data_IF_162904300716
#
_entry.id   IF_162904300716
#
_cell.length_a   1.000
_cell.length_b   1.000
_cell.length_c   1.000
_cell.angle_alpha   90.00
_cell.angle_beta   90.00
_cell.angle_gamma   90.00
#
_symmetry.space_group_name_H-M   'P 1'
#
loop_
_entity.id
_entity.type
_entity.pdbx_description
1 polymer ?
#
# COMPACT_ATOMS: atom_id res chain seq x y z
N UNK A 1 12.27 0.18 16.91
CA UNK A 1 12.38 -1.05 17.04
C UNK A 1 12.78 -2.00 16.46
N UNK A 2 13.22 -3.60 16.96
CA UNK A 2 14.60 -4.11 16.48
C UNK A 2 13.81 -5.02 15.25
N UNK A 3 13.61 -5.01 14.26
CA UNK A 3 12.95 -6.00 13.23
C UNK A 3 13.75 -7.16 12.96
N UNK A 4 14.67 -7.45 13.31
CA UNK A 4 15.55 -8.66 13.48
C UNK A 4 15.29 -9.81 13.92
N UNK A 5 14.42 -9.27 15.29
CA UNK A 5 14.59 -9.83 16.42
C UNK A 5 12.80 -9.89 16.39
N UNK A 6 12.19 -10.07 15.25
CA UNK A 6 10.56 -10.03 14.80
C UNK A 6 10.42 -11.30 13.88
N UNK A 7 9.76 -12.24 14.67
CA UNK A 7 9.94 -13.54 14.17
C UNK A 7 8.18 -13.56 13.16
N UNK A 8 7.31 -12.45 12.90
CA UNK A 8 6.46 -12.48 12.13
C UNK A 8 5.72 -11.44 11.81
N UNK A 9 4.90 -11.39 10.87
CA UNK A 9 4.26 -9.59 10.68
C UNK A 9 2.66 -9.44 11.61
N UNK A 10 2.81 -10.33 12.33
CA UNK A 10 2.00 -10.21 13.55
C UNK A 10 2.63 -9.46 14.47
N UNK A 11 3.44 -10.35 15.19
CA UNK A 11 4.00 -10.06 16.01
C UNK A 11 4.90 -8.20 15.54
N UNK A 12 5.02 -8.25 14.72
CA UNK A 12 5.62 -6.60 13.95
C UNK A 12 4.24 -6.04 14.09
N UNK A 13 3.01 -6.00 14.08
CA UNK A 13 1.88 -5.26 13.95
C UNK A 13 1.40 -4.45 15.65
N UNK A 14 1.83 -5.86 16.56
CA UNK A 14 1.54 -5.89 17.86
C UNK A 14 2.39 -5.50 18.49
N UNK A 15 3.67 -5.19 18.26
CA UNK A 15 4.47 -4.39 19.08
C UNK A 15 4.91 -2.96 18.47
N UNK A 16 4.15 -3.53 17.57
CA UNK A 16 3.99 -1.11 16.81
C UNK A 16 2.76 -0.96 17.59
N UNK A 17 1.86 -1.54 17.49
CA UNK A 17 0.34 -1.08 18.34
C UNK A 17 0.86 -1.28 19.90
N UNK A 18 1.53 -1.13 20.65
CA UNK A 18 1.71 -1.41 21.63
C UNK A 18 2.55 -0.28 22.30
N UNK A 19 3.17 0.13 21.35
CA UNK A 19 4.43 1.44 21.38
C UNK A 19 3.48 2.73 20.29
N UNK A 20 1.88 2.71 20.17
CA UNK A 20 1.20 3.76 20.04
C UNK A 20 0.45 4.14 21.02
N UNK A 21 0.06 5.71 20.60
CA UNK A 21 -1.24 6.56 20.91
C UNK A 21 -2.37 5.68 20.79
N UNK A 22 -3.43 4.49 21.28
CA UNK A 22 -4.64 4.34 20.95
C UNK A 22 -5.16 4.81 19.69
N UNK A 23 -5.63 6.04 20.54
CA UNK A 23 -6.98 7.17 19.44
C UNK A 23 -6.26 7.31 18.15
N UNK A 24 -4.42 7.55 17.81
CA UNK A 24 -4.20 7.94 16.85
C UNK A 24 -4.91 7.32 15.96
N UNK A 25 -4.91 8.15 14.49
CA UNK A 25 -5.32 7.89 13.03
C UNK A 25 -4.41 6.87 12.12
N UNK A 26 -4.33 5.59 12.38
CA UNK A 26 -3.81 5.01 11.31
C UNK A 26 -4.33 4.81 10.16
N UNK A 27 -5.50 4.38 9.95
CA UNK A 27 -5.62 4.13 8.27
C UNK A 27 -7.15 5.10 8.09
N UNK A 28 -7.06 5.83 6.98
CA UNK A 28 -7.60 6.73 6.26
C UNK A 28 -8.46 6.25 4.55
N UNK A 29 -9.30 6.55 4.37
CA UNK A 29 -10.32 6.41 3.13
C UNK A 29 -10.10 7.82 3.18
N UNK A 30 -9.46 8.05 1.59
CA UNK A 30 -9.78 9.73 1.38
C UNK A 30 -10.97 9.62 0.30
N UNK A 31 -11.91 8.30 0.14
CA UNK A 31 -12.77 7.90 -1.06
C UNK A 31 -14.31 8.59 -0.44
N UNK A 32 -13.89 7.70 0.96
CA UNK A 32 -14.75 8.29 2.03
C UNK A 32 -14.35 8.63 3.12
N UNK A 33 -14.26 10.62 3.47
CA UNK A 33 -13.50 10.48 4.55
C UNK A 33 -13.49 10.36 6.14
N UNK A 34 -15.04 9.74 6.10
CA UNK A 34 -15.37 9.38 7.91
C UNK A 34 -15.03 8.44 7.85
N UNK A 35 -14.63 7.25 6.93
CA UNK A 35 -13.87 6.02 7.32
C UNK A 35 -12.89 5.96 7.76
N UNK A 36 -12.31 6.30 9.54
CA UNK A 36 -10.90 6.44 9.83
C UNK A 36 -11.06 5.46 10.92
N UNK A 37 -9.57 4.99 10.97
CA UNK A 37 -9.67 3.68 12.31
C UNK A 37 -8.25 4.14 12.84
N UNK A 38 -8.61 4.61 14.33
CA UNK A 38 -7.45 5.09 14.79
C UNK A 38 -6.39 2.85 15.06
N UNK A 39 -5.79 3.32 15.54
CA UNK A 39 -4.82 1.77 16.32
C UNK A 39 -5.42 0.91 17.03
N UNK A 40 -6.61 1.47 17.66
CA UNK A 40 -7.30 0.72 18.97
C UNK A 40 -8.20 -0.21 17.83
N UNK A 41 -8.89 0.82 16.78
CA UNK A 41 -9.92 0.42 15.70
C UNK A 41 -9.87 -0.48 15.34
N UNK A 42 -8.19 -0.58 14.84
CA UNK A 42 -7.59 -1.92 13.76
C UNK A 42 -7.42 -2.56 14.67
N UNK A 43 -6.79 -3.14 15.89
CA UNK A 43 -6.54 -3.91 16.51
C UNK A 43 -8.04 -4.50 17.34
N UNK A 44 -8.49 -3.87 17.23
CA UNK A 44 -10.01 -4.54 17.56
C UNK A 44 -10.94 -5.14 16.55
N UNK A 45 -10.84 -4.67 15.54
CA UNK A 45 -11.35 -5.46 14.15
C UNK A 45 -10.40 -6.16 13.70
N UNK A 46 -9.31 -5.99 14.00
CA UNK A 46 -8.21 -7.62 13.54
C UNK A 46 -9.11 -8.58 14.40
N UNK A 47 -8.91 -8.19 15.43
CA UNK A 47 -9.57 -9.82 16.73
C UNK A 47 -10.96 -10.07 16.01
N UNK A 48 -11.45 -9.04 16.33
CA UNK A 48 -13.06 -9.52 16.00
C UNK A 48 -13.12 -10.48 14.14
N UNK A 49 -12.79 -9.76 13.32
CA UNK A 49 -12.55 -10.20 11.96
C UNK A 49 -12.50 -12.22 12.07
N UNK A 50 -10.90 -11.97 12.47
CA UNK A 50 -9.74 -13.13 12.84
C UNK A 50 -10.72 -14.22 13.89
N UNK A 51 -11.42 -14.24 14.52
CA UNK A 51 -12.62 -14.63 16.26
C UNK A 51 -13.37 -15.51 15.13
N UNK A 52 -13.73 -14.54 13.43
CA UNK A 52 -14.56 -15.08 12.89
C UNK A 52 -14.32 -15.87 11.77
N UNK A 53 -13.36 -15.76 11.48
CA UNK A 53 -12.48 -16.66 10.09
C UNK A 53 -11.64 -17.80 10.88
N UNK A 54 -11.67 -17.57 12.14
CA UNK A 54 -11.02 -19.24 12.54
C UNK A 54 -12.03 -19.90 12.67
N UNK A 55 -13.24 -19.73 12.30
CA UNK A 55 -14.25 -20.86 12.88
C UNK A 55 -14.67 -21.77 11.51
N UNK A 56 -13.79 -20.88 10.26
CA UNK A 56 -13.87 -21.94 8.82
C UNK A 56 -12.80 -22.55 8.59
N UNK A 57 -11.53 -21.76 9.39
CA UNK A 57 -10.57 -22.39 8.65
C UNK A 57 -9.35 -23.01 9.41
N UNK A 58 -8.67 -23.77 8.99
CA UNK A 58 -7.29 -24.69 9.79
C UNK A 58 -6.20 -23.77 9.20
N UNK A 59 -5.21 -23.84 10.26
CA UNK A 59 -3.75 -23.32 9.64
C UNK A 59 -2.93 -23.70 8.31
N UNK A 60 -2.91 -23.15 7.44
CA UNK A 60 -2.32 -23.21 6.03
C UNK A 60 -3.35 -23.02 5.12
N UNK A 61 -4.85 -22.76 5.49
CA UNK A 61 -5.71 -22.41 4.33
C UNK A 61 -5.80 -21.59 3.96
N UNK A 62 -6.33 -21.02 2.56
CA UNK A 62 -5.98 -20.03 2.07
C UNK A 62 -7.17 -19.53 2.16
N UNK A 63 -7.36 -17.87 2.56
CA UNK A 63 -7.61 -16.77 2.53
C UNK A 63 -8.16 -15.76 0.83
N UNK A 64 -9.11 -15.81 0.16
CA UNK A 64 -8.72 -15.59 -0.83
C UNK A 64 -9.68 -14.17 -0.87
N UNK A 65 -8.68 -12.80 -0.90
CA UNK A 65 -9.09 -11.51 -0.74
C UNK A 65 -9.22 -10.19 -2.07
N UNK A 66 -10.52 -9.70 -2.41
CA UNK A 66 -10.97 -9.14 -3.78
C UNK A 66 -11.23 -8.05 -3.37
N UNK A 67 -10.39 -7.38 -3.47
CA UNK A 67 -10.87 -5.75 -3.07
C UNK A 67 -9.84 -4.63 -3.36
N UNK A 68 -10.45 -3.37 -3.89
CA UNK A 68 -9.94 -2.16 -4.12
C UNK A 68 -8.66 -1.70 -2.66
N UNK A 69 -7.58 -1.00 -2.81
CA UNK A 69 -7.23 -0.53 -2.08
C UNK A 69 -8.24 0.60 -0.70
N UNK A 70 -8.26 -0.06 0.59
CA UNK A 70 -9.33 0.70 1.66
C UNK A 70 -8.41 0.68 2.85
N UNK A 71 -8.69 0.93 4.12
CA UNK A 71 -8.66 0.75 5.15
C UNK A 71 -8.66 -1.23 5.49
N UNK A 72 -10.07 -1.68 5.32
CA UNK A 72 -10.42 -2.27 5.91
C UNK A 72 -9.58 -4.35 4.93
N UNK A 73 -8.98 -3.64 3.98
CA UNK A 73 -8.03 -4.41 3.19
C UNK A 73 -6.47 -4.92 4.12
N UNK A 74 -6.02 -3.82 4.87
CA UNK A 74 -5.26 -4.64 5.97
C UNK A 74 -5.82 -5.08 7.22
N UNK A 75 -6.69 -4.48 7.37
CA UNK A 75 -7.57 -5.20 8.81
C UNK A 75 -7.84 -6.75 7.93
N UNK A 76 -7.97 -7.10 6.93
CA UNK A 76 -8.30 -8.38 6.64
C UNK A 76 -7.41 -9.07 6.52
N UNK A 77 -6.23 -8.74 6.09
CA UNK A 77 -4.87 -9.34 5.83
C UNK A 77 -4.35 -10.38 6.96
N UNK A 78 -4.17 -9.23 8.17
CA UNK A 78 -3.39 -9.05 9.37
C UNK A 78 -4.73 -10.02 9.97
N UNK A 79 -5.92 -10.15 9.80
CA UNK A 79 -7.07 -10.84 10.31
C UNK A 79 -7.01 -12.44 9.38
N UNK A 80 -6.64 -12.66 8.67
CA UNK A 80 -6.25 -14.06 8.10
C UNK A 80 -5.54 -14.74 8.99
N UNK A 81 -3.75 -13.91 8.95
CA UNK A 81 -2.92 -14.52 9.50
C UNK A 81 -3.11 -15.00 10.72
N UNK A 82 -3.92 -13.92 11.20
CA UNK A 82 -4.04 -13.91 12.76
C UNK A 82 -4.93 -15.28 13.46
N UNK A 83 -5.74 -15.85 12.43
CA UNK A 83 -6.35 -16.62 11.88
C UNK A 83 -5.31 -18.06 11.63
N UNK A 84 -3.98 -18.11 11.69
CA UNK A 84 -3.59 -19.09 10.45
C UNK A 84 -3.64 -19.29 9.66
N UNK A 85 -4.56 -18.46 8.94
CA UNK A 85 -4.92 -18.71 7.37
C UNK A 85 -3.96 -17.74 6.40
N UNK A 86 -3.67 -18.37 4.94
CA UNK A 86 -2.34 -17.74 4.16
C UNK A 86 -3.62 -16.62 3.04
N UNK A 87 -3.08 -15.24 3.42
CA UNK A 87 -3.80 -14.29 2.68
C UNK A 87 -3.48 -14.43 0.72
N UNK A 88 -4.48 -14.73 -0.18
CA UNK A 88 -4.53 -14.64 -1.37
C UNK A 88 -5.21 -13.41 -2.50
N UNK A 89 -3.84 -12.44 -2.47
CA UNK A 89 -4.95 -11.10 -2.83
C UNK A 89 -5.14 -11.21 -4.20
N UNK A 90 -6.12 -10.92 -4.73
CA UNK A 90 -6.21 -10.86 -5.91
C UNK A 90 -6.65 -9.86 -6.81
N UNK A 91 -6.29 -8.93 -8.07
CA UNK A 91 -6.46 -7.81 -8.60
C UNK A 91 -7.75 -8.05 -8.78
N UNK A 92 -8.27 -6.31 -8.42
CA UNK A 92 -10.49 -5.91 -8.74
C UNK A 92 -10.40 -6.15 -10.87
N UNK A 93 -9.18 -6.11 -11.34
CA UNK A 93 -9.19 -5.92 -12.77
C UNK A 93 -9.16 -7.18 -13.73
N UNK A 94 -9.07 -8.75 -12.79
CA UNK A 94 -9.03 -9.77 -12.98
C UNK A 94 -10.66 -10.18 -13.78
N UNK A 95 -10.22 -10.80 -15.14
CA UNK A 95 -11.99 -11.60 -15.79
C UNK A 95 -12.02 -12.87 -14.41
N UNK A 96 -13.62 -13.12 -14.67
CA UNK A 96 -14.26 -14.55 -14.28
C UNK A 96 -13.29 -15.16 -14.73
N UNK A 97 -12.24 -16.06 -15.56
CA UNK A 97 -11.69 -16.85 -15.90
C UNK A 97 -10.83 -16.88 -14.99
N UNK A 98 -9.80 -15.45 -15.39
CA UNK A 98 -8.90 -15.12 -14.03
C UNK A 98 -8.89 -15.81 -12.79
N UNK A 99 -10.53 -15.38 -12.13
CA UNK A 99 -10.62 -15.77 -10.65
C UNK A 99 -10.87 -17.15 -10.88
N UNK A 100 -11.69 -18.27 -11.74
CA UNK A 100 -11.99 -19.45 -11.47
C UNK A 100 -10.50 -20.31 -11.52
N UNK A 101 -9.15 -20.04 -12.43
CA UNK A 101 -8.03 -20.60 -12.22
C UNK A 101 -7.51 -20.06 -10.71
N UNK A 102 -7.50 -19.20 -10.34
CA UNK A 102 -6.97 -18.69 -9.07
C UNK A 102 -8.00 -19.18 -8.32
N UNK A 103 -9.09 -19.59 -8.37
CA UNK A 103 -9.90 -20.32 -6.98
C UNK A 103 -9.72 -21.59 -7.56
N UNK A 104 -9.59 -22.34 -8.30
CA UNK A 104 -8.99 -23.76 -8.74
C UNK A 104 -7.69 -23.97 -8.16
N UNK A 105 -6.91 -22.79 -8.07
CA UNK A 105 -5.13 -23.17 -7.84
C UNK A 105 -5.08 -23.50 -6.38
N UNK A 106 -5.72 -22.24 -5.91
CA UNK A 106 -4.78 -21.86 -4.70
C UNK A 106 -6.29 -22.50 -3.42
N UNK A 107 -7.36 -23.19 -4.09
CA UNK A 107 -8.63 -23.65 -3.21
C UNK A 107 -9.28 -22.75 -2.02
N UNK A 108 -9.35 -21.76 -2.10
CA UNK A 108 -9.90 -20.94 -0.40
C UNK A 108 -10.77 -21.47 0.37
N UNK A 109 -10.91 -21.53 1.41
CA UNK A 109 -11.70 -22.00 2.41
C UNK A 109 -12.94 -20.72 2.88
N UNK A 110 -12.15 -19.40 2.51
CA UNK A 110 -12.55 -17.86 2.68
C UNK A 110 -12.77 -17.27 1.43
N UNK A 111 -13.59 -16.52 0.88
CA UNK A 111 -13.76 -15.01 0.42
C UNK A 111 -14.18 -13.99 0.92
N UNK A 112 -12.71 -12.81 0.95
CA UNK A 112 -13.25 -11.73 1.22
C UNK A 112 -13.16 -10.34 0.24
N UNK A 113 -14.44 -10.16 -0.11
CA UNK A 113 -14.80 -9.18 -0.88
C UNK A 113 -15.16 -7.75 -0.57
N UNK A 114 -14.76 -6.64 -1.60
CA UNK A 114 -15.20 -5.89 -1.22
C UNK A 114 -16.26 -5.03 -1.65
N UNK A 115 -17.04 -5.71 -2.58
CA UNK A 115 -18.93 -5.04 -3.09
C UNK A 115 -19.47 -6.15 -3.93
N UNK A 116 -20.35 -5.59 -4.42
CA UNK A 116 -21.04 -6.30 -5.12
C UNK A 116 -20.69 -6.21 -6.66
N UNK A 117 -19.86 -5.52 -6.72
CA UNK A 117 -19.36 -5.29 -8.26
C UNK A 117 -18.28 -6.14 -8.74
N UNK A 118 -17.68 -6.38 -7.54
CA UNK A 118 -16.51 -7.76 -7.53
C UNK A 118 -16.98 -9.28 -6.98
N UNK A 119 -18.24 -9.06 -6.46
CA UNK A 119 -19.03 -10.37 -6.63
C UNK A 119 -19.75 -10.75 -7.58
N UNK A 120 -20.34 -9.88 -8.69
CA UNK A 120 -20.49 -10.53 -9.70
C UNK A 120 -19.59 -10.34 -10.56
N UNK A 121 -18.35 -10.50 -10.85
CA UNK A 121 -17.68 -11.27 -11.54
C UNK A 121 -17.26 -13.13 -11.17
N UNK A 122 -17.71 -13.09 -10.08
CA UNK A 122 -17.19 -14.51 -9.55
C UNK A 122 -18.57 -15.41 -8.84
N UNK A 123 -19.46 -14.74 -8.73
CA UNK A 123 -20.78 -15.46 -8.51
C UNK A 123 -21.81 -16.59 -8.77
N UNK A 124 -20.63 -16.63 -10.50
CA UNK A 124 -21.05 -18.09 -11.25
C UNK A 124 -20.19 -19.58 -10.84
N UNK A 125 -18.85 -19.02 -10.25
CA UNK A 125 -17.95 -19.83 -9.78
C UNK A 125 -18.42 -20.51 -8.43
N UNK A 126 -18.63 -19.27 -7.61
CA UNK A 126 -18.49 -20.16 -6.35
C UNK A 126 -19.86 -21.37 -6.21
N UNK A 127 -20.71 -21.61 -6.70
CA UNK A 127 -21.53 -22.71 -6.93
C UNK A 127 -21.32 -24.15 -6.75
N UNK A 128 -20.11 -23.94 -7.70
CA UNK A 128 -19.19 -25.36 -8.19
C UNK A 128 -18.05 -25.13 -7.35
N UNK A 129 -18.15 -24.94 -6.18
CA UNK A 129 -16.37 -24.90 -5.15
C UNK A 129 -17.15 -25.42 -3.87
N UNK A 130 -17.39 -26.29 -3.55
CA UNK A 130 -17.83 -27.00 -2.04
C UNK A 130 -16.43 -26.80 -0.77
N UNK A 131 -15.31 -26.32 -1.43
CA UNK A 131 -14.54 -25.78 -0.47
C UNK A 131 -14.68 -24.70 -0.31
N UNK A 132 -15.37 -24.07 -0.83
CA UNK A 132 -15.31 -22.59 0.11
C UNK A 132 -16.81 -22.32 1.15
N UNK A 133 -15.89 -21.89 2.04
CA UNK A 133 -17.46 -22.62 3.96
C UNK A 133 -17.58 -21.18 3.72
N UNK A 134 -17.11 -19.96 3.79
CA UNK A 134 -17.71 -18.76 4.01
C UNK A 134 -17.68 -17.53 2.84
N UNK A 135 -18.11 -16.65 2.74
CA UNK A 135 -17.93 -15.47 1.81
C UNK A 135 -18.15 -14.09 2.94
N UNK A 136 -17.00 -13.06 2.88
CA UNK A 136 -17.31 -12.15 3.97
C UNK A 136 -17.12 -10.81 3.22
N UNK A 137 -18.11 -9.91 3.06
CA UNK A 137 -18.37 -8.91 2.41
C UNK A 137 -17.74 -7.51 2.78
N UNK A 138 -16.91 -6.38 2.68
CA UNK A 138 -16.95 -4.71 3.29
C UNK A 138 -18.03 -4.30 2.91
N UNK A 139 -18.39 -3.78 2.27
CA UNK A 139 -19.90 -3.26 1.68
C UNK A 139 -21.21 -4.02 2.36
N UNK A 140 -22.26 -3.08 2.23
CA UNK A 140 -23.71 -3.74 2.69
C UNK A 140 -23.90 -4.38 1.66
N UNK A 141 -24.57 -5.96 1.63
CA UNK A 141 -25.06 -6.46 0.66
C UNK A 141 -26.98 -6.98 0.70
N UNK A 142 -27.58 -6.49 0.55
CA UNK A 142 -29.24 -6.57 0.89
C UNK A 142 -29.21 -8.07 0.48
N UNK A 143 -30.21 -8.34 0.51
CA UNK A 143 -30.87 -9.87 0.48
C UNK A 143 -29.89 -11.28 -0.28
N UNK A 144 -28.87 -11.62 1.49
CA UNK A 144 -28.10 -12.40 0.71
C UNK A 144 -28.23 -13.46 1.98
N UNK A 145 -28.03 -15.04 1.65
CA UNK A 145 -27.92 -16.12 2.55
C UNK A 145 -26.73 -15.94 3.62
N UNK A 146 -27.27 -15.81 4.68
CA UNK A 146 -26.29 -15.44 5.97
C UNK A 146 -25.70 -16.97 6.29
N UNK A 147 -26.16 -18.16 5.85
CA UNK A 147 -24.97 -19.23 5.83
C UNK A 147 -24.10 -19.53 5.36
N UNK A 148 -24.10 -19.03 4.01
CA UNK A 148 -23.10 -18.67 3.18
C UNK A 148 -21.99 -16.87 3.56
N UNK A 149 -22.65 -16.24 3.56
CA UNK A 149 -22.49 -14.77 3.67
C UNK A 149 -22.09 -14.47 5.14
N UNK A 150 -21.54 -12.98 5.15
CA UNK A 150 -21.32 -12.17 5.63
C UNK A 150 -21.03 -10.60 5.85
N UNK A 151 -21.11 -9.98 6.79
CA UNK A 151 -20.59 -8.89 6.57
C UNK A 151 -19.79 -7.92 7.63
N UNK A 152 -18.58 -7.00 7.01
CA UNK A 152 -18.09 -6.72 7.96
C UNK A 152 -18.36 -5.83 9.06
N UNK A 153 -19.65 -5.03 8.39
CA UNK A 153 -20.19 -4.21 9.41
C UNK A 153 -20.86 -4.85 10.64
N UNK A 154 -21.27 -6.14 10.42
CA UNK A 154 -22.29 -7.18 11.16
C UNK A 154 -20.75 -7.84 12.80
N UNK A 155 -19.56 -7.60 11.83
CA UNK A 155 -18.46 -8.72 12.67
C UNK A 155 -18.23 -7.34 13.58
N UNK A 156 -17.92 -5.92 13.16
CA UNK A 156 -17.04 -5.04 13.58
C UNK A 156 -17.66 -4.52 15.00
N UNK A 157 -19.55 -4.65 14.95
CA UNK A 157 -20.36 -4.31 15.69
C UNK A 157 -20.51 -5.50 17.00
N UNK A 158 -19.67 -6.21 16.99
CA UNK A 158 -20.09 -6.92 17.99
C UNK A 158 -19.40 -6.79 19.26
N UNK A 159 -20.15 -6.62 20.54
CA UNK A 159 -19.78 -5.97 21.51
C UNK A 159 -18.66 -6.88 21.92
N UNK A 160 -19.32 -8.10 22.20
CA UNK A 160 -18.16 -9.40 22.76
C UNK A 160 -17.44 -10.65 22.00
N UNK A 161 -16.35 -11.01 22.00
CA UNK A 161 -16.25 -11.70 21.08
C UNK A 161 -14.59 -12.10 21.84
N UNK A 162 -14.04 -13.65 21.38
CA UNK A 162 -13.25 -14.40 22.01
C UNK A 162 -11.73 -13.92 21.21
N UNK A 163 -11.11 -12.79 21.76
CA UNK A 163 -10.10 -12.38 21.03
C UNK A 163 -8.74 -13.84 20.93
N UNK A 164 -8.04 -13.64 19.87
CA UNK A 164 -6.83 -14.76 19.41
C UNK A 164 -5.73 -13.63 19.77
N UNK A 165 -5.00 -14.57 20.77
CA UNK A 165 -3.31 -14.32 21.11
C UNK A 165 -2.75 -14.27 19.71
N UNK A 166 -1.83 -12.88 19.68
CA UNK A 166 -1.04 -13.16 18.30
C UNK A 166 -0.05 -14.06 18.46
N UNK A 167 0.00 -14.78 19.46
CA UNK A 167 1.42 -15.32 19.52
C UNK A 167 0.80 -16.64 19.59
N UNK A 168 0.10 -17.01 19.55
CA UNK A 168 -0.38 -18.76 20.35
C UNK A 168 -0.62 -19.71 18.84
N UNK A 169 -0.20 -19.02 17.49
CA UNK A 169 0.21 -20.03 16.31
C UNK A 169 1.58 -20.27 16.20
N UNK A 170 2.31 -19.67 16.72
CA UNK A 170 3.60 -19.88 16.73
C UNK A 170 4.46 -19.91 15.28
N UNK A 171 3.74 -18.61 14.84
CA UNK A 171 4.43 -18.32 12.84
C UNK A 171 5.80 -17.88 13.28
N UNK A 172 6.73 -18.49 12.45
CA UNK A 172 8.14 -18.57 11.93
C UNK A 172 8.05 -17.60 10.65
N UNK A 173 9.19 -17.13 10.74
CA UNK A 173 10.01 -15.98 9.55
C UNK A 173 9.49 -17.33 8.74
N UNK A 174 9.78 -18.18 8.93
CA UNK A 174 9.69 -18.87 7.24
C UNK A 174 8.54 -19.16 6.60
N UNK A 175 7.14 -19.45 7.63
CA UNK A 175 6.01 -19.36 7.33
C UNK A 175 5.61 -18.39 6.22
N UNK A 176 4.43 -19.01 5.20
CA UNK A 176 4.03 -18.18 4.22
C UNK A 176 3.48 -17.35 4.71
N UNK A 177 3.37 -16.15 4.50
CA UNK A 177 2.28 -14.68 4.68
C UNK A 177 1.37 -15.07 3.95
N UNK A 178 1.65 -14.89 2.86
CA UNK A 178 0.89 -14.66 1.42
C UNK A 178 0.93 -15.08 0.64
N UNK A 179 0.37 -15.64 -0.59
CA UNK A 179 0.40 -15.80 -2.06
C UNK A 179 -0.09 -15.03 -3.13
N UNK A 180 0.88 -13.91 -4.24
CA UNK A 180 0.34 -13.45 -4.78
C UNK A 180 0.44 -14.23 -6.31
N UNK A 181 -0.30 -14.20 -6.80
CA UNK A 181 -0.53 -14.70 -8.50
C UNK A 181 -0.08 -13.15 -9.16
N UNK A 182 1.14 -13.51 -10.13
CA UNK A 182 1.80 -12.71 -10.92
C UNK A 182 1.23 -13.41 -12.66
N UNK A 183 1.67 -12.60 -13.50
CA UNK A 183 1.03 -13.10 -14.68
C UNK A 183 2.20 -13.45 -15.63
N UNK A 184 2.12 -14.81 -15.81
CA UNK A 184 3.01 -15.94 -16.12
C UNK A 184 3.66 -15.10 -17.35
N UNK A 185 4.84 -15.50 -17.97
CA UNK A 185 5.29 -15.53 -19.31
C UNK A 185 4.74 -16.35 -20.26
N UNK A 186 3.86 -17.32 -19.64
CA UNK A 186 3.55 -18.39 -21.00
C UNK A 186 1.37 -19.02 -20.60
N UNK A 187 0.65 -17.88 -20.54
CA UNK A 187 -0.32 -17.86 -20.25
C UNK A 187 -1.08 -18.23 -18.47
N UNK A 188 -1.02 -19.04 -17.84
CA UNK A 188 -1.88 -18.67 -16.50
C UNK A 188 -0.63 -18.10 -15.44
N UNK A 189 -1.59 -17.65 -14.52
CA UNK A 189 -0.96 -16.66 -13.40
C UNK A 189 0.00 -18.00 -12.87
N UNK A 190 0.68 -17.49 -12.02
CA UNK A 190 1.85 -18.27 -10.77
C UNK A 190 1.76 -17.75 -9.99
N UNK A 191 1.29 -18.42 -8.50
CA UNK A 191 0.72 -17.93 -7.24
C UNK A 191 2.42 -17.86 -6.81
N UNK A 192 3.17 -16.78 -6.46
CA UNK A 192 4.30 -16.31 -6.01
C UNK A 192 4.03 -16.71 -4.24
N UNK A 193 5.02 -17.19 -3.93
CA UNK A 193 5.09 -17.57 -2.41
C UNK A 193 5.81 -16.31 -1.65
N UNK A 194 5.45 -15.87 -0.96
CA UNK A 194 6.12 -14.97 0.25
C UNK A 194 5.97 -15.08 1.54
N UNK A 195 7.04 -15.52 2.12
CA UNK A 195 7.38 -15.93 3.78
C UNK A 195 7.34 -14.60 4.52
N UNK A 196 6.60 -14.62 6.19
CA UNK A 196 6.98 -13.38 7.13
C UNK A 196 7.99 -12.53 6.73
N UNK A 197 9.52 -13.41 7.19
CA UNK A 197 10.80 -13.51 6.84
C UNK A 197 11.06 -12.36 5.69
N UNK A 198 10.48 -12.62 4.47
CA UNK A 198 10.89 -12.17 3.30
C UNK A 198 10.69 -10.60 3.50
N UNK A 199 9.20 -10.75 3.51
CA UNK A 199 8.41 -9.16 3.91
C UNK A 199 9.49 -8.02 5.29
N UNK A 200 9.58 -9.23 6.09
CA UNK A 200 10.04 -8.40 7.22
C UNK A 200 11.80 -7.95 7.00
N UNK A 201 12.47 -8.58 5.78
CA UNK A 201 13.73 -8.41 5.47
C UNK A 201 13.43 -7.27 4.91
N UNK A 202 12.45 -7.31 4.24
CA UNK A 202 12.37 -5.53 3.26
C UNK A 202 11.89 -4.45 4.10
N UNK A 203 10.99 -5.00 5.19
CA UNK A 203 10.92 -4.17 6.18
C UNK A 203 11.94 -3.06 6.73
N UNK A 204 13.03 -4.02 6.99
CA UNK A 204 14.30 -3.68 7.59
C UNK A 204 14.86 -2.72 7.08
N UNK A 205 15.05 -3.07 5.74
CA UNK A 205 15.87 -2.21 4.85
C UNK A 205 15.29 -0.90 4.33
N UNK A 206 13.92 -0.99 4.26
CA UNK A 206 13.16 0.45 4.12
C UNK A 206 13.16 1.00 5.20
N UNK A 207 13.17 0.47 6.44
CA UNK A 207 13.30 1.41 7.52
C UNK A 207 14.55 2.10 7.84
N UNK A 208 15.35 1.44 7.51
CA UNK A 208 17.22 2.17 7.70
C UNK A 208 17.37 3.25 6.88
N UNK A 209 16.37 3.07 5.83
CA UNK A 209 16.33 4.16 4.90
C UNK A 209 15.77 5.32 5.46
N UNK A 210 14.38 5.31 5.37
CA UNK A 210 13.39 6.20 5.73
C UNK A 210 13.78 6.89 6.60
N UNK A 211 13.53 6.17 8.11
CA UNK A 211 14.04 6.64 9.33
C UNK A 211 15.10 8.22 9.48
N UNK A 212 15.52 8.11 8.37
CA UNK A 212 16.94 9.29 8.12
C UNK A 212 16.42 10.30 7.92
N UNK A 213 14.98 10.38 7.11
CA UNK A 213 14.61 11.59 6.25
C UNK A 213 12.88 11.74 7.05
N UNK A 214 12.23 10.84 7.61
CA UNK A 214 11.06 10.75 7.82
C UNK A 214 10.55 11.67 8.98
N UNK A 215 8.98 11.74 9.33
CA UNK A 215 9.23 12.08 10.63
C UNK A 215 8.55 11.06 11.38
N UNK A 216 8.37 11.36 12.82
CA UNK A 216 7.88 10.37 13.57
C UNK A 216 6.96 9.62 13.54
N UNK A 217 5.88 10.51 12.85
CA UNK A 217 4.65 9.91 12.11
C UNK A 217 4.12 10.45 10.89
N UNK A 218 4.83 9.88 10.04
CA UNK A 218 4.94 9.99 8.67
C UNK A 218 3.69 9.78 8.47
N UNK A 219 3.48 10.46 6.81
CA UNK A 219 2.00 10.49 6.24
C UNK A 219 2.73 9.80 5.32
N UNK A 220 1.58 8.61 4.65
CA UNK A 220 1.79 7.78 3.84
C UNK A 220 0.78 8.08 2.52
N UNK A 221 0.80 7.50 1.32
CA UNK A 221 -0.53 7.64 0.33
C UNK A 221 -0.23 6.69 -0.82
N UNK A 222 -1.31 5.66 0.10
CA UNK A 222 -1.46 4.14 -0.70
C UNK A 222 -2.28 4.47 -1.97
N UNK A 223 -1.85 3.67 -3.05
CA UNK A 223 -2.66 3.89 -4.23
C UNK A 223 -2.06 3.00 -5.54
N UNK A 224 -1.10 2.07 -5.84
CA UNK A 224 -0.73 0.97 -6.30
C UNK A 224 -1.96 0.11 -5.29
N UNK A 225 -1.66 -1.31 -5.72
CA UNK A 225 -2.65 -2.62 -5.73
C UNK A 225 -1.94 -2.87 -4.43
N UNK A 226 -2.56 -3.28 -3.58
CA UNK A 226 -2.53 -3.96 -2.36
C UNK A 226 -2.15 -5.59 -2.79
N UNK A 227 -3.14 -5.96 -3.60
CA UNK A 227 -2.46 -7.13 -4.41
C UNK A 227 -1.18 -7.23 -5.27
N UNK A 228 -0.77 -6.35 -5.13
CA UNK A 228 0.79 -6.32 -5.90
C UNK A 228 2.02 -6.67 -5.05
N UNK A 229 2.90 -7.92 -4.84
CA UNK A 229 4.00 -7.64 -3.80
C UNK A 229 4.82 -6.38 -3.29
N UNK A 230 4.50 -5.68 -4.10
CA UNK A 230 5.45 -4.54 -3.42
C UNK A 230 4.60 -3.50 -3.02
N UNK A 231 3.58 -3.43 -3.19
CA UNK A 231 2.78 -2.54 -2.27
C UNK A 231 2.42 -2.99 -1.05
N UNK A 232 2.02 -4.18 -0.96
CA UNK A 232 1.59 -5.45 -0.12
C UNK A 232 2.74 -5.26 1.35
N UNK A 233 3.95 -5.39 0.48
CA UNK A 233 5.53 -5.06 1.63
C UNK A 233 4.93 -4.19 1.47
N UNK A 234 5.05 -2.84 0.93
CA UNK A 234 5.19 -1.54 2.05
C UNK A 234 3.80 -0.73 2.84
N UNK A 235 2.67 -2.28 3.05
CA UNK A 235 1.88 -2.00 3.95
C UNK A 235 2.71 -2.16 5.55
N UNK A 236 3.18 -3.08 5.36
CA UNK A 236 3.72 -3.13 6.57
C UNK A 236 5.20 -2.61 6.91
N UNK A 237 5.78 -1.74 5.78
CA UNK A 237 6.91 -0.52 6.17
C UNK A 237 5.98 0.60 6.74
N UNK A 238 4.32 0.36 6.12
CA UNK A 238 4.24 1.67 7.22
C UNK A 238 3.52 1.52 8.23
N UNK A 239 3.67 0.20 8.86
CA UNK A 239 3.52 -0.31 10.15
C UNK A 239 4.50 -0.05 11.06
N UNK A 240 6.35 -0.07 10.62
CA UNK A 240 7.12 0.08 11.32
C UNK A 240 7.27 1.22 11.24
N UNK A 241 7.43 1.32 10.34
CA UNK A 241 7.33 3.76 10.58
C UNK A 241 6.28 4.41 11.46
N UNK A 242 5.62 3.79 11.78
CA UNK A 242 4.00 3.94 12.43
C UNK A 242 3.14 4.87 12.12
N UNK A 243 3.12 5.20 10.45
CA UNK A 243 2.79 5.96 9.18
C UNK A 243 1.20 6.30 9.69
N UNK A 244 0.73 7.22 9.25
CA UNK A 244 -0.84 7.71 9.02
C UNK A 244 -0.72 7.26 7.72
N UNK A 245 -1.70 6.36 7.06
CA UNK A 245 -2.06 5.69 6.33
C UNK A 245 -2.66 6.14 5.41
N UNK A 246 -3.15 6.91 4.02
CA UNK A 246 -4.28 7.15 3.63
C UNK A 246 -4.18 6.65 2.45
N UNK A 247 -5.51 6.20 1.98
CA UNK A 247 -5.86 5.53 0.60
C UNK A 247 -6.71 6.25 -0.61
N UNK A 248 -6.31 6.57 -1.51
CA UNK A 248 -6.41 7.11 -2.86
C UNK A 248 -7.71 6.89 -3.20
N UNK A 249 -8.68 7.89 -3.47
CA UNK A 249 -9.81 7.47 -4.01
C UNK A 249 -9.89 6.63 -5.38
N UNK A 250 -8.78 7.98 -6.13
CA UNK A 250 -8.52 7.00 -7.90
C UNK A 250 -7.24 7.75 -8.38
N UNK A 251 -7.02 7.12 -9.73
CA UNK A 251 -5.63 7.37 -10.20
C UNK A 251 -5.96 8.70 -10.31
N UNK A 252 -6.90 8.95 -11.12
CA UNK A 252 -7.34 10.72 -11.74
C UNK A 252 -7.25 11.28 -10.86
N UNK A 253 -7.66 11.31 -9.53
CA UNK A 253 -7.61 12.11 -8.17
C UNK A 253 -6.61 12.12 -7.36
N UNK A 254 -5.39 11.46 -7.94
CA UNK A 254 -3.96 10.90 -7.65
C UNK A 254 -3.17 12.47 -6.71
N UNK A 255 -3.28 13.46 -7.43
CA UNK A 255 -2.65 14.68 -7.37
C UNK A 255 -3.59 15.36 -6.56
N UNK A 256 -4.90 15.69 -6.54
CA UNK A 256 -5.71 15.91 -5.73
C UNK A 256 -5.76 15.24 -4.09
N UNK A 257 -5.42 14.23 -4.18
CA UNK A 257 -5.53 13.49 -2.69
C UNK A 257 -4.23 13.56 -2.42
N UNK A 258 -3.03 13.86 -3.15
CA UNK A 258 -1.66 14.20 -2.43
C UNK A 258 -1.65 15.72 -2.02
N UNK A 259 -2.09 16.70 -2.45
CA UNK A 259 -2.36 17.78 -1.98
C UNK A 259 -3.09 17.76 -0.72
N UNK A 260 -3.74 17.23 -0.62
CA UNK A 260 -5.01 17.10 0.80
C UNK A 260 -4.78 16.25 1.83
N UNK A 261 -4.31 15.18 1.41
CA UNK A 261 -3.47 14.17 2.65
C UNK A 261 -1.59 15.22 2.79
N UNK A 262 -1.22 15.48 2.14
CA UNK A 262 0.16 15.89 2.68
C UNK A 262 1.58 15.13 2.89
N UNK A 263 1.07 13.98 1.82
CA UNK A 263 1.94 13.09 2.22
C UNK A 263 3.89 13.35 2.42
N UNK A 264 4.42 12.48 3.17
CA UNK A 264 6.09 12.47 3.25
C UNK A 264 6.31 11.71 2.02
N UNK A 265 5.20 10.44 2.25
CA UNK A 265 6.30 9.56 1.45
C UNK A 265 5.23 8.75 0.37
N UNK A 266 5.20 8.83 -0.95
CA UNK A 266 4.15 7.49 -2.24
C UNK A 266 5.00 6.86 -3.02
N UNK A 267 4.90 5.63 -3.15
CA UNK A 267 5.13 4.77 -3.43
C UNK A 267 4.90 4.89 -4.97
N UNK A 268 5.15 4.34 -6.21
CA UNK A 268 5.15 4.53 -7.47
C UNK A 268 5.45 3.99 -8.43
N UNK A 269 5.29 3.37 -9.69
CA UNK A 269 5.70 2.68 -11.03
C UNK A 269 6.60 3.36 -11.54
N UNK A 270 7.56 3.22 -12.61
CA UNK A 270 8.15 3.99 -13.27
C UNK A 270 7.06 4.90 -14.58
N UNK A 271 6.10 4.01 -14.92
CA UNK A 271 5.07 4.74 -15.68
C UNK A 271 4.43 6.32 -15.36
N UNK A 272 4.55 6.27 -14.08
CA UNK A 272 4.05 7.15 -13.66
C UNK A 272 4.76 8.45 -12.97
N UNK A 273 5.96 8.09 -12.85
CA UNK A 273 6.93 8.88 -13.33
C UNK A 273 7.20 9.72 -14.77
N UNK A 274 6.95 8.71 -15.60
CA UNK A 274 7.41 9.14 -16.87
C UNK A 274 5.93 10.22 -17.37
N UNK A 275 4.89 9.61 -16.95
CA UNK A 275 3.79 10.53 -17.53
C UNK A 275 3.87 11.38 -16.31
N UNK A 276 3.96 11.92 -15.03
CA UNK A 276 4.09 13.08 -14.34
C UNK A 276 5.70 14.20 -15.22
N UNK A 277 6.63 13.24 -15.65
CA UNK A 277 7.76 14.18 -16.41
C UNK A 277 6.86 14.55 -17.36
N UNK A 278 6.71 13.59 -18.26
CA UNK A 278 5.78 14.85 -19.86
C UNK A 278 4.84 15.87 -19.43
N UNK A 279 4.07 15.17 -18.39
CA UNK A 279 2.93 17.20 -17.97
C UNK A 279 3.41 17.62 -17.27
N UNK A 280 5.14 17.73 -16.93
CA UNK A 280 5.65 19.05 -16.33
C UNK A 280 6.18 19.52 -17.26
N UNK A 281 6.65 18.71 -17.88
CA UNK A 281 7.49 19.61 -19.18
C UNK A 281 6.88 20.18 -20.14
N UNK A 282 5.76 19.65 -20.57
CA UNK A 282 4.75 20.43 -21.33
C UNK A 282 3.89 21.71 -20.72
N UNK A 283 4.00 21.96 -19.43
CA UNK A 283 3.58 23.05 -19.01
C UNK A 283 5.10 23.74 -18.74
N UNK A 284 6.36 23.36 -18.84
CA UNK A 284 7.70 24.10 -18.53
C UNK A 284 7.73 25.25 -20.31
N UNK A 285 7.20 23.96 -21.17
CA UNK A 285 7.44 24.33 -22.51
C UNK A 285 6.52 25.97 -22.90
N UNK A 286 5.58 25.74 -22.10
CA UNK A 286 4.49 26.86 -22.29
C UNK A 286 4.85 28.17 -21.60
N UNK A 287 5.74 27.96 -20.91
CA UNK A 287 6.47 29.31 -19.90
C UNK A 287 7.34 29.83 -20.80
N UNK A 288 7.61 31.79 -20.68
CA UNK A 288 7.88 32.62 -21.46
C UNK A 288 8.73 33.31 -20.19
N UNK A 289 9.87 33.96 -20.92
CA UNK A 289 10.45 35.35 -20.57
C UNK A 289 11.13 34.83 -19.02
N UNK A 290 11.02 35.53 -18.06
CA UNK A 290 11.62 35.47 -16.58
C UNK A 290 11.31 33.86 -15.75
N UNK A 291 9.86 33.55 -16.51
CA UNK A 291 9.40 32.16 -15.81
C UNK A 291 10.18 30.99 -16.31
N UNK A 292 10.72 31.24 -17.95
CA UNK A 292 11.16 29.97 -18.50
C UNK A 292 12.77 30.17 -18.07
N UNK A 293 13.57 31.20 -18.16
CA UNK A 293 14.97 31.11 -17.64
C UNK A 293 14.81 30.66 -16.21
N UNK A 294 14.00 31.01 -15.26
CA UNK A 294 14.19 30.58 -14.34
C UNK A 294 13.90 28.82 -13.75
N UNK A 295 13.00 28.27 -14.94
CA UNK A 295 12.83 26.91 -14.86
C UNK A 295 13.88 26.36 -15.37
N UNK A 296 14.57 26.74 -16.56
CA UNK A 296 15.59 26.15 -17.01
C UNK A 296 17.02 26.16 -16.29
N UNK A 297 17.00 27.26 -15.39
CA UNK A 297 18.35 27.36 -14.14
C UNK A 297 17.90 26.54 -12.61
N UNK A 298 16.34 26.32 -12.60
CA UNK A 298 15.90 25.06 -11.77
C UNK A 298 16.88 23.91 -11.63
N UNK A 299 16.36 23.40 -13.03
CA UNK A 299 16.70 21.91 -13.86
C UNK A 299 18.15 22.13 -13.66
N UNK A 300 18.78 22.43 -14.64
CA UNK A 300 20.48 22.73 -14.79
C UNK A 300 21.21 23.09 -13.25
N UNK A 301 20.66 23.79 -12.25
CA UNK A 301 21.45 23.99 -11.03
C UNK A 301 20.99 22.50 -10.03
N UNK A 302 19.73 22.16 -10.48
CA UNK A 302 19.26 21.10 -9.83
C UNK A 302 20.08 19.76 -9.99
N UNK A 303 19.83 19.72 -11.31
CA UNK A 303 21.17 18.55 -12.28
C UNK A 303 22.52 18.21 -11.28
N UNK A 304 23.40 19.89 -11.52
CA UNK A 304 24.64 20.26 -11.20
C UNK A 304 24.77 19.72 -9.30
N UNK A 305 23.56 19.93 -8.79
CA UNK A 305 23.62 19.63 -7.12
C UNK A 305 23.44 17.98 -7.58
N UNK A 306 22.50 17.47 -7.88
CA UNK A 306 22.72 15.86 -7.99
C UNK A 306 24.20 15.34 -8.24
N UNK A 307 24.49 15.69 -8.85
CA UNK A 307 25.97 15.80 -8.92
C UNK A 307 27.32 16.02 -8.24
N UNK A 308 27.05 16.09 -6.81
CA UNK A 308 27.42 16.80 -6.20
C UNK A 308 28.93 17.89 -6.73
N UNK A 309 28.21 18.82 -7.53
CA UNK A 309 29.38 19.85 -8.21
C UNK A 309 29.38 20.91 -7.39
N UNK A 310 30.04 21.77 -7.02
CA UNK A 310 30.29 22.89 -6.07
C UNK A 310 29.58 23.86 -7.22
N UNK A 311 28.68 25.00 -6.38
CA UNK A 311 28.14 26.38 -7.19
C UNK A 311 29.31 27.66 -6.96
N UNK A 312 29.48 28.10 -7.93
CA UNK A 312 29.88 29.73 -7.71
C UNK A 312 29.04 30.42 -7.07
N UNK A 313 29.41 31.48 -6.19
CA UNK A 313 28.39 32.57 -5.48
C UNK A 313 27.21 32.95 -6.42
N UNK A 314 27.19 33.15 -7.68
CA UNK A 314 25.79 33.82 -8.64
C UNK A 314 25.45 32.56 -8.70
N UNK A 315 25.48 31.25 -8.83
CA UNK A 315 24.92 30.31 -8.92
C UNK A 315 24.56 29.64 -7.44
N UNK A 316 24.58 30.15 -6.34
CA UNK A 316 23.84 29.99 -5.06
C UNK A 316 23.18 30.97 -5.13
N UNK A 317 23.03 32.00 -5.63
CA UNK A 317 22.24 32.82 -5.49
C UNK A 317 20.74 32.59 -6.16
N UNK A 318 21.14 32.59 -7.60
CA UNK A 318 20.34 31.80 -8.80
C UNK A 318 19.78 30.64 -7.75
N UNK A 319 20.00 29.54 -7.25
CA UNK A 319 19.59 28.16 -6.84
C UNK A 319 18.55 28.94 -5.54
N UNK A 320 19.01 29.87 -4.84
CA UNK A 320 18.10 30.40 -4.03
C UNK A 320 16.57 30.99 -3.93
N UNK A 321 16.84 31.34 -5.28
CA UNK A 321 15.71 32.11 -5.95
C UNK A 321 15.04 30.86 -6.77
N UNK A 322 15.33 30.09 -7.37
CA UNK A 322 14.90 28.79 -7.74
C UNK A 322 14.11 27.73 -6.42
N UNK A 323 14.71 27.82 -5.40
CA UNK A 323 13.90 26.79 -4.63
C UNK A 323 13.02 27.40 -3.69
N UNK A 324 12.86 28.78 -4.12
CA UNK A 324 11.80 29.66 -3.55
C UNK A 324 10.66 29.76 -4.69
N UNK A 325 10.75 30.27 -6.34
CA UNK A 325 10.17 30.31 -6.86
C UNK A 325 9.86 29.47 -7.40
N UNK A 326 10.36 28.25 -7.96
CA UNK A 326 9.87 27.15 -8.64
C UNK A 326 9.74 26.14 -7.74
N UNK A 327 11.09 25.28 -7.36
CA UNK A 327 10.69 24.17 -6.36
C UNK A 327 9.99 23.87 -4.95
N UNK A 328 9.63 24.66 -4.18
CA UNK A 328 8.57 25.38 -3.32
C UNK A 328 7.06 25.23 -3.89
N UNK A 329 7.01 25.81 -5.35
CA UNK A 329 5.31 25.76 -6.06
C UNK A 329 5.38 24.36 -6.55
N UNK A 330 6.27 23.76 -7.07
CA UNK A 330 5.74 22.58 -7.46
C UNK A 330 5.35 21.27 -6.54
N UNK A 331 6.34 21.67 -5.33
CA UNK A 331 6.03 20.91 -4.42
C UNK A 331 4.94 20.80 -3.39
N UNK A 332 4.47 21.93 -3.58
CA UNK A 332 3.36 22.57 -2.90
C UNK A 332 1.77 21.79 -3.61
N UNK A 333 2.13 21.84 -4.89
CA UNK A 333 1.00 20.68 -5.93
C UNK A 333 0.96 19.49 -5.38
N UNK A 334 1.91 19.21 -4.70
CA UNK A 334 2.01 17.72 -4.17
C UNK A 334 1.98 18.02 -2.84
N UNK A 335 1.13 18.64 -2.07
CA UNK A 335 1.12 19.00 -0.58
C UNK A 335 2.14 19.18 -0.01
N UNK A 336 3.36 19.77 -0.43
CA UNK A 336 4.33 20.51 0.27
C UNK A 336 5.17 19.71 1.07
N UNK A 337 4.86 18.45 1.66
CA UNK A 337 5.34 17.92 3.08
C UNK A 337 6.49 16.56 2.13
N UNK A 338 6.36 16.41 0.75
CA UNK A 338 6.88 14.99 0.25
C UNK A 338 8.24 15.59 0.35
N UNK A 339 8.81 14.16 1.12
CA UNK A 339 10.21 13.48 1.21
C UNK A 339 10.86 12.81 0.13
N UNK A 340 9.99 11.70 -0.18
CA UNK A 340 10.47 10.98 -1.09
C UNK A 340 9.00 10.29 -1.98
N UNK A 341 9.21 10.37 -3.39
CA UNK A 341 8.51 9.12 -4.24
C UNK A 341 9.17 8.27 -4.07
N UNK A 342 9.00 7.06 -3.74
CA UNK A 342 9.67 5.42 -4.58
C UNK A 342 9.46 4.88 -5.45
N UNK A 343 10.11 4.76 -6.36
CA UNK A 343 9.84 4.19 -7.33
C UNK A 343 9.87 2.38 -7.40
N UNK A 344 9.15 1.64 -7.65
CA UNK A 344 9.01 0.08 -7.42
C UNK A 344 8.50 -0.43 -8.32
N UNK A 345 8.88 -1.79 -8.86
CA UNK A 345 7.67 -2.39 -9.97
C UNK A 345 8.47 -2.33 -11.26
N UNK A 346 9.35 -1.77 -11.66
CA UNK A 346 10.07 -1.88 -12.54
C UNK A 346 11.71 -0.79 -12.94
N UNK A 347 12.58 -0.72 -13.21
CA UNK A 347 13.38 0.13 -13.69
C UNK A 347 13.17 1.74 -13.63
N UNK A 348 13.59 2.47 -13.67
CA UNK A 348 12.98 3.90 -13.66
C UNK A 348 14.52 4.77 -15.21
N UNK A 349 13.60 5.59 -15.63
CA UNK A 349 14.94 6.34 -16.66
C UNK A 349 15.35 7.31 -16.13
N UNK A 350 16.86 7.43 -15.81
CA UNK A 350 17.59 8.03 -15.28
C UNK A 350 17.14 9.66 -15.30
N UNK A 351 16.76 10.07 -16.57
CA UNK A 351 16.63 11.64 -16.81
C UNK A 351 15.48 12.00 -16.14
N UNK A 352 14.44 10.87 -16.13
CA UNK A 352 12.51 11.16 -15.70
C UNK A 352 13.22 11.50 -13.94
N UNK A 353 14.28 10.63 -13.41
CA UNK A 353 14.43 10.53 -12.16
C UNK A 353 15.50 11.78 -11.94
N UNK A 354 16.34 12.20 -12.89
CA UNK A 354 17.22 13.22 -12.42
C UNK A 354 16.16 14.51 -12.76
N UNK A 355 15.46 14.77 -13.61
CA UNK A 355 14.78 15.68 -13.80
C UNK A 355 13.54 15.97 -12.55
N UNK A 356 13.04 14.93 -11.94
CA UNK A 356 12.14 14.86 -11.26
C UNK A 356 12.85 15.40 -9.69
N UNK A 357 14.28 15.00 -9.57
CA UNK A 357 14.87 15.45 -7.99
C UNK A 357 15.23 16.84 -8.25
N UNK A 358 15.94 17.51 -9.43
CA UNK A 358 16.16 18.41 -9.83
C UNK A 358 15.07 19.71 -9.73
N UNK A 359 13.49 19.49 -9.92
CA UNK A 359 12.70 20.52 -9.86
C UNK A 359 12.08 20.24 -8.42
N UNK A 360 12.91 19.44 -7.32
CA UNK A 360 12.25 19.77 -6.00
C UNK A 360 11.13 18.63 -5.74
N UNK A 361 11.28 17.22 -6.57
CA UNK A 361 10.46 16.45 -5.91
C UNK A 361 11.19 14.79 -6.53
N UNK A 362 12.00 14.97 -4.73
CA UNK A 362 12.66 14.07 -4.21
C UNK A 362 12.20 12.18 -5.02
N UNK A 363 13.06 11.86 -6.24
CA UNK A 363 12.54 10.37 -6.57
C UNK A 363 13.57 9.48 -5.79
N UNK A 364 13.39 8.83 -5.43
CA UNK A 364 14.11 6.40 -4.87
C UNK A 364 13.89 6.08 -6.22
N UNK A 365 14.32 5.06 -6.38
CA UNK A 365 14.38 3.55 -6.63
C UNK A 365 14.88 2.53 -5.82
N UNK A 366 13.89 1.47 -5.64
CA UNK A 366 13.48 0.41 -4.77
C UNK A 366 13.99 -0.18 -5.92
N UNK A 367 14.58 -1.62 -5.59
CA UNK A 367 14.77 -2.78 -6.58
C UNK A 367 14.30 -3.70 -5.55
N UNK A 368 13.50 -4.79 -6.26
CA UNK A 368 12.78 -6.37 -5.68
C UNK A 368 12.48 -7.01 -6.72
N UNK A 369 11.95 -7.87 -6.32
CA UNK A 369 11.49 -9.15 -7.79
C UNK A 369 9.97 -9.43 -6.52
N UNK A 370 8.99 -10.01 -7.41
CA UNK A 370 8.07 -10.43 -6.95
C UNK A 370 8.17 -12.09 -6.20
#
# INVERSE_FOLDING_TARGET
>A
MKIEKTNNLLALFYDQYQRQEKENIFLQSLKEPKKKYSWEDVYLNINKLSAEISKYIKKGDRCLLISENRPEWMIADLSIMLSGGITVPAYTTYSERDYEYIIDDCTPAILIISDKVQFEKIKNIIPKKDFIKKIIFFEHMDDFNKELYLQTSEIFNKKNCNYLNFFDLEIQRKDIACIIYTSGTQGNPKGVILSHGGILNNCEGAHDLLKKFISNKPKFLTWLPLSHSYEHTVQFVQIVVAARVFYAESIDKLIKNMSDCSPEIMTAVPRFYQNLHKKISASFNKATGIKKLLVDQAIKLGKKKLNKQKFSLIENLINFICENLVRKKIKKQFGGNLKAFISGGGALDKEVGSFLNAIGLPTLQGYGLS
#
